data_IF_763072033043
#
_entry.id   IF_763072033043
#
_cell.length_a   1.000
_cell.length_b   1.000
_cell.length_c   1.000
_cell.angle_alpha   90.00
_cell.angle_beta   90.00
_cell.angle_gamma   90.00
#
_symmetry.space_group_name_H-M   'P 1'
#
loop_
_entity.id
_entity.type
_entity.pdbx_description
1 polymer ?
#
# COMPACT_ATOMS: atom_id res chain seq x y z
N UNK A 1 -3.99 10.01 -3.73
CA UNK A 1 -3.72 9.03 -2.60
C UNK A 1 -4.76 8.16 -2.52
N UNK A 2 -4.90 6.84 -2.36
CA UNK A 2 -5.79 5.56 -2.45
C UNK A 2 -5.42 5.28 -0.43
N UNK A 3 -6.94 4.36 -0.26
CA UNK A 3 -6.99 4.47 1.24
C UNK A 3 -7.72 2.42 0.62
N UNK A 4 -7.40 1.36 1.06
CA UNK A 4 -7.61 0.56 1.17
C UNK A 4 -8.45 -0.16 2.65
N UNK A 5 -9.63 -0.72 2.93
CA UNK A 5 -10.01 -1.21 4.28
C UNK A 5 -9.96 -2.03 4.32
N UNK A 6 -9.40 -2.89 5.09
CA UNK A 6 -9.56 -4.78 4.85
C UNK A 6 -9.92 -5.06 6.17
N UNK A 7 -11.36 -5.10 6.52
CA UNK A 7 -11.83 -5.41 7.88
C UNK A 7 -12.18 -7.23 7.78
N UNK A 8 -11.54 -7.59 9.31
CA UNK A 8 -11.57 -8.91 9.49
C UNK A 8 -10.66 -9.79 8.67
N UNK A 9 -9.36 -8.82 8.47
CA UNK A 9 -7.92 -9.35 7.87
C UNK A 9 -7.05 -9.59 8.62
N UNK A 10 -6.44 -10.22 8.61
CA UNK A 10 -5.05 -10.66 9.30
C UNK A 10 -3.92 -9.75 8.49
N UNK A 11 -2.88 -9.32 9.34
CA UNK A 11 -1.63 -8.34 9.01
C UNK A 11 -1.07 -9.21 7.52
N UNK A 12 -1.09 -10.85 7.28
CA UNK A 12 -0.14 -11.11 6.52
C UNK A 12 -1.48 -11.74 5.35
N UNK A 13 -2.60 -11.55 5.35
CA UNK A 13 -3.30 -11.37 4.58
C UNK A 13 -3.60 -10.39 3.45
N UNK A 14 -3.67 -9.14 4.49
CA UNK A 14 -3.42 -7.45 4.34
C UNK A 14 -2.34 -7.41 3.80
N UNK A 15 -1.07 -7.97 3.71
CA UNK A 15 0.25 -7.80 3.05
C UNK A 15 -0.18 -8.10 1.86
N UNK A 16 -0.11 -9.67 2.12
CA UNK A 16 -0.26 -10.62 0.24
C UNK A 16 -1.85 -9.81 -0.63
N UNK A 17 -2.57 -8.85 -0.17
CA UNK A 17 -3.64 -7.98 -0.99
C UNK A 17 -2.62 -7.11 -1.12
N UNK A 18 -1.81 -6.05 -0.43
CA UNK A 18 -0.88 -5.72 -0.87
C UNK A 18 0.20 -5.74 -1.90
N UNK A 19 0.70 -6.97 -1.82
CA UNK A 19 1.44 -7.30 -2.97
C UNK A 19 1.02 -7.48 -4.09
N UNK A 20 0.02 -7.85 -4.15
CA UNK A 20 -1.00 -8.15 -5.55
C UNK A 20 -1.25 -6.83 -6.09
N UNK A 21 -2.04 -5.99 -5.65
CA UNK A 21 -2.59 -4.73 -5.85
C UNK A 21 -0.94 -3.81 -6.55
N UNK A 22 0.12 -3.97 -5.71
CA UNK A 22 1.68 -3.24 -6.14
C UNK A 22 1.81 -3.79 -7.40
N UNK A 23 1.80 -5.44 -7.76
CA UNK A 23 2.28 -5.86 -8.71
C UNK A 23 1.30 -5.37 -9.86
N UNK A 24 0.17 -5.67 -9.48
CA UNK A 24 -1.00 -5.46 -10.88
C UNK A 24 -0.66 -4.02 -11.11
N UNK A 25 -0.49 -2.96 -10.62
CA UNK A 25 -0.46 -1.35 -10.66
C UNK A 25 0.54 -1.30 -12.05
N UNK A 26 2.22 -2.25 -11.69
CA UNK A 26 3.01 -1.99 -12.64
C UNK A 26 2.65 -2.71 -13.87
N UNK A 27 2.02 -4.10 -14.12
CA UNK A 27 1.74 -4.82 -15.22
C UNK A 27 0.30 -3.89 -15.96
N UNK A 28 -0.68 -3.17 -15.49
CA UNK A 28 -1.85 -3.05 -16.04
C UNK A 28 -2.51 -1.41 -16.22
N UNK A 29 -2.19 -0.93 -14.96
CA UNK A 29 -2.48 0.33 -14.61
C UNK A 29 -1.87 1.43 -15.63
N UNK A 30 -0.67 1.11 -16.57
CA UNK A 30 -0.19 2.25 -17.68
C UNK A 30 -0.47 1.91 -18.94
N UNK A 31 -1.01 1.06 -18.77
CA UNK A 31 -1.78 0.81 -20.30
C UNK A 31 -2.75 1.42 -21.24
N UNK A 32 -2.49 2.43 -21.74
CA UNK A 32 -3.51 3.33 -22.42
C UNK A 32 -3.80 3.27 -24.00
N UNK A 33 -4.56 2.59 -24.41
CA UNK A 33 -5.04 2.08 -25.88
C UNK A 33 -3.74 1.26 -26.09
N UNK A 34 -2.76 1.77 -27.28
CA UNK A 34 -1.69 0.78 -28.10
C UNK A 34 -0.41 1.46 -27.15
N UNK A 35 -0.44 2.46 -26.17
CA UNK A 35 0.90 2.84 -25.47
C UNK A 35 0.89 2.19 -23.93
N UNK A 36 2.18 2.00 -23.78
CA UNK A 36 2.67 1.63 -22.20
C UNK A 36 3.04 2.80 -21.65
N UNK A 37 2.67 3.32 -20.78
CA UNK A 37 3.46 4.18 -19.63
C UNK A 37 4.04 3.35 -18.44
N UNK A 38 5.30 3.27 -18.04
CA UNK A 38 5.36 3.22 -16.61
C UNK A 38 4.97 4.02 -15.77
N UNK A 39 4.23 2.80 -14.44
CA UNK A 39 3.30 3.32 -13.44
C UNK A 39 3.61 2.51 -12.52
N UNK A 40 4.24 3.00 -11.33
CA UNK A 40 4.46 1.95 -10.11
C UNK A 40 3.72 2.74 -8.69
N UNK A 41 3.63 1.86 -7.91
CA UNK A 41 3.54 2.82 -6.54
C UNK A 41 4.17 1.87 -5.45
N UNK A 42 4.23 3.16 -4.26
CA UNK A 42 4.57 2.39 -2.95
C UNK A 42 3.06 2.41 -2.49
N UNK A 43 3.23 1.41 -1.58
CA UNK A 43 2.02 0.63 -0.38
C UNK A 43 2.57 0.96 0.51
N UNK A 44 1.68 0.94 1.60
CA UNK A 44 2.13 0.76 3.31
C UNK A 44 0.52 0.06 4.07
N UNK A 45 1.33 -0.86 4.50
CA UNK A 45 0.03 -1.84 5.27
C UNK A 45 0.19 -1.36 6.55
N UNK A 46 -0.82 -1.20 7.49
CA UNK A 46 -0.83 -1.07 8.67
C UNK A 46 -1.63 -2.10 9.23
N UNK A 47 -2.19 -2.23 10.33
CA UNK A 47 -3.23 -2.86 11.20
C UNK A 47 -3.81 -1.89 12.39
N UNK A 48 -5.10 -1.96 12.62
CA UNK A 48 -5.82 -1.14 13.58
C UNK A 48 -5.83 -2.54 14.83
N UNK A 49 -5.24 -2.02 16.21
CA UNK A 49 -5.16 -2.45 17.02
C UNK A 49 -5.88 -2.49 17.85
N UNK A 50 -6.66 -3.59 18.75
CA UNK A 50 -7.73 -3.53 19.52
C UNK A 50 -8.07 -2.23 20.50
N UNK A 51 -9.02 -1.31 20.41
CA UNK A 51 -9.21 0.33 20.88
C UNK A 51 -8.37 1.21 19.99
N UNK A 52 -7.68 0.95 19.03
CA UNK A 52 -6.99 2.10 18.72
C UNK A 52 -8.35 3.01 17.56
N UNK A 53 -7.39 3.78 18.32
CA UNK A 53 -8.31 4.65 17.05
C UNK A 53 -7.79 5.00 15.21
N UNK A 54 -8.35 5.09 14.57
CA UNK A 54 -8.36 4.35 13.11
C UNK A 54 -7.55 5.70 12.41
N UNK A 55 -7.46 6.69 13.42
CA UNK A 55 -6.19 8.02 12.67
C UNK A 55 -4.93 7.46 13.62
N UNK A 56 -4.18 6.75 14.14
CA UNK A 56 -3.31 6.37 14.98
C UNK A 56 -2.31 5.13 13.71
N UNK A 57 -3.33 4.18 13.29
CA UNK A 57 -2.98 3.22 11.85
C UNK A 57 -2.52 4.09 11.23
N UNK A 58 -3.86 4.94 10.46
CA UNK A 58 -3.36 5.62 8.95
C UNK A 58 -1.71 6.54 9.14
N UNK A 59 -1.73 7.24 10.57
CA UNK A 59 -0.63 8.37 10.43
C UNK A 59 0.77 7.60 10.56
N UNK A 60 0.31 6.08 10.81
CA UNK A 60 1.82 4.51 10.97
C UNK A 60 1.93 4.20 9.47
N UNK A 61 0.61 4.02 8.46
CA UNK A 61 0.60 3.70 6.87
C UNK A 61 1.56 5.02 6.30
N UNK A 62 0.62 6.24 6.97
CA UNK A 62 1.83 7.64 6.08
C UNK A 62 3.05 7.44 6.15
N UNK A 63 3.18 7.27 7.55
CA UNK A 63 4.68 7.73 8.03
C UNK A 63 5.68 6.89 7.04
N UNK A 64 5.65 5.60 7.07
CA UNK A 64 5.78 4.01 6.27
C UNK A 64 5.85 4.42 4.84
N UNK A 65 4.88 5.02 4.73
CA UNK A 65 4.42 5.51 3.15
C UNK A 65 5.60 6.19 2.53
N UNK A 66 5.44 7.24 3.00
CA UNK A 66 6.07 8.56 2.65
C UNK A 66 7.96 7.66 3.18
N UNK A 67 8.51 6.94 4.23
CA UNK A 67 9.79 6.24 4.56
C UNK A 67 9.75 5.19 2.62
N UNK A 68 9.31 5.26 2.63
CA UNK A 68 9.54 3.72 1.10
C UNK A 68 9.39 4.61 0.03
N UNK A 69 8.63 6.08 -0.47
CA UNK A 69 9.35 7.34 -0.82
C UNK A 69 10.76 7.76 -1.20
N UNK A 70 10.96 8.08 0.04
CA UNK A 70 12.22 8.60 0.05
C UNK A 70 13.42 7.54 0.39
N UNK A 71 13.16 6.02 0.17
CA UNK A 71 14.00 4.71 0.14
C UNK A 71 13.97 4.19 -1.04
N UNK A 72 13.29 5.31 -2.25
CA UNK A 72 13.62 4.46 -3.83
C UNK A 72 12.61 4.23 -4.18
N UNK A 73 11.18 4.35 -3.60
CA UNK A 73 9.70 4.19 -4.16
C UNK A 73 9.64 2.37 -4.73
N UNK A 74 8.55 2.30 -5.57
CA UNK A 74 8.10 1.18 -5.98
C UNK A 74 8.40 0.08 -5.31
N UNK A 75 7.73 -0.02 -3.62
CA UNK A 75 7.87 -1.21 -3.05
C UNK A 75 6.76 -1.01 -1.29
N UNK A 76 6.70 -2.45 -1.10
CA UNK A 76 5.75 -2.48 -0.11
C UNK A 76 6.25 -2.25 1.08
N UNK A 77 5.61 -1.47 2.14
CA UNK A 77 5.93 -0.87 3.26
C UNK A 77 5.01 -1.69 4.73
N UNK A 78 5.68 -2.23 5.41
CA UNK A 78 4.82 -2.32 6.57
C UNK A 78 5.17 -1.50 7.75
N UNK A 79 3.80 -0.98 8.45
CA UNK A 79 3.94 -0.19 9.35
C UNK A 79 3.27 -0.89 10.69
N UNK A 80 4.67 -0.73 11.33
CA UNK A 80 4.31 -1.53 13.06
C UNK A 80 3.55 -0.90 13.80
#
# INVERSE_FOLDING_TARGET
>A
EFLVLMPDTTPEDALRAAERIWRRIAEEAGRINERIIAVSATVAVATIGTGEAFQLALNRADTSLYMGKQQGRNRVMIAG
#
